data_IF_260820075788
#
_entry.id   IF_260820075788
#
_cell.length_a   1.000
_cell.length_b   1.000
_cell.length_c   1.000
_cell.angle_alpha   90.00
_cell.angle_beta   90.00
_cell.angle_gamma   90.00
#
_symmetry.space_group_name_H-M   'P 1'
#
loop_
_entity.id
_entity.type
_entity.pdbx_description
1 polymer ?
#
# COMPACT_ATOMS: atom_id res chain seq x y z
N UNK A 1 29.12 2.05 -24.14
CA UNK A 1 27.71 2.22 -22.58
C UNK A 1 28.35 1.44 -21.72
N UNK A 2 28.57 2.69 -20.59
CA UNK A 2 28.74 2.62 -19.38
C UNK A 2 28.08 1.81 -18.61
N UNK A 3 28.83 0.41 -17.96
CA UNK A 3 28.25 -0.21 -17.57
C UNK A 3 27.87 0.46 -15.96
N UNK A 4 27.13 1.56 -15.82
CA UNK A 4 26.68 1.54 -14.46
C UNK A 4 26.05 0.46 -13.79
N UNK A 5 26.98 0.56 -12.51
CA UNK A 5 26.85 -0.69 -11.30
C UNK A 5 25.89 -0.61 -11.33
N UNK A 6 24.78 -1.62 -11.97
CA UNK A 6 23.24 -1.88 -11.08
C UNK A 6 23.33 -1.90 -9.53
N UNK A 7 22.83 -1.65 -8.99
CA UNK A 7 22.29 -2.05 -7.65
C UNK A 7 21.24 -3.08 -7.88
N UNK A 8 21.66 -4.20 -7.07
CA UNK A 8 20.81 -5.64 -6.77
C UNK A 8 20.40 -5.62 -5.52
N UNK A 9 19.62 -6.07 -5.04
CA UNK A 9 19.16 -6.55 -3.95
C UNK A 9 18.24 -7.59 -3.88
N UNK A 10 19.02 -8.74 -2.80
CA UNK A 10 17.61 -9.88 -2.35
C UNK A 10 16.42 -9.52 -1.45
N UNK A 11 15.71 -9.35 -1.99
CA UNK A 11 14.21 -8.51 -0.78
C UNK A 11 13.07 -9.94 -1.64
N UNK A 12 11.78 -9.31 -0.72
CA UNK A 12 10.71 -9.98 -0.94
C UNK A 12 9.60 -8.61 -2.03
N UNK A 13 8.60 -9.39 -2.43
CA UNK A 13 7.53 -8.16 -3.01
C UNK A 13 7.39 -7.18 -1.74
N UNK A 14 6.63 -7.61 -0.85
CA UNK A 14 6.11 -6.54 0.29
C UNK A 14 7.51 -5.79 0.44
N UNK A 15 8.70 -6.02 0.86
CA UNK A 15 9.85 -5.15 0.97
C UNK A 15 10.21 -3.92 -0.09
N UNK A 16 10.00 -4.42 -1.57
CA UNK A 16 9.51 -3.82 -2.77
C UNK A 16 9.15 -3.11 -2.67
N UNK A 17 7.60 -2.90 -2.30
CA UNK A 17 6.37 -1.98 -2.55
C UNK A 17 6.39 -1.01 -1.64
N UNK A 18 6.84 -1.80 -0.26
CA UNK A 18 7.09 -0.65 0.79
C UNK A 18 7.90 0.30 0.65
N UNK A 19 9.09 -0.35 0.34
CA UNK A 19 10.46 0.79 0.48
C UNK A 19 10.18 1.84 -1.05
N UNK A 20 9.19 1.84 -2.37
CA UNK A 20 8.71 2.76 -2.54
C UNK A 20 7.78 3.66 -2.34
N UNK A 21 6.96 2.77 -1.45
CA UNK A 21 5.39 4.03 -0.62
C UNK A 21 6.00 4.75 0.29
N UNK A 22 6.88 4.10 0.88
CA UNK A 22 7.35 4.92 2.32
C UNK A 22 8.50 6.04 1.91
N UNK A 23 9.03 5.95 0.95
CA UNK A 23 9.56 6.72 -0.02
C UNK A 23 8.88 8.05 -0.82
N UNK A 24 8.16 7.86 -1.01
CA UNK A 24 6.75 8.95 -1.69
C UNK A 24 5.95 9.48 -1.20
N UNK A 25 5.16 8.93 -0.37
CA UNK A 25 4.17 9.17 0.50
C UNK A 25 4.76 9.91 1.77
N UNK A 26 3.40 10.85 2.66
CA UNK A 26 3.73 11.31 3.98
C UNK A 26 2.86 10.75 4.94
N UNK A 27 2.27 9.86 5.00
CA UNK A 27 1.29 9.36 5.74
C UNK A 27 1.50 7.81 5.22
N UNK A 28 1.45 7.10 6.44
CA UNK A 28 1.30 5.43 6.08
C UNK A 28 0.21 5.36 7.57
N UNK A 29 -1.38 5.25 6.83
CA UNK A 29 -1.96 4.34 8.00
C UNK A 29 -2.19 3.05 7.80
N UNK A 30 -1.34 2.26 8.90
CA UNK A 30 -1.50 0.99 8.86
C UNK A 30 -2.87 0.11 9.75
N UNK A 31 -2.83 -1.03 9.58
CA UNK A 31 -3.66 -1.98 10.23
C UNK A 31 -3.05 -3.11 10.13
N UNK A 32 -1.74 -4.17 10.43
CA UNK A 32 -1.10 -4.82 9.87
C UNK A 32 -2.21 -5.84 10.25
N UNK A 33 -2.11 -6.79 8.58
CA UNK A 33 -3.16 -8.25 8.29
C UNK A 33 -1.92 -8.94 7.54
N UNK A 34 -1.89 -10.25 7.95
CA UNK A 34 -0.60 -11.14 6.90
C UNK A 34 -1.85 -11.47 5.58
N UNK A 35 -0.84 -11.72 4.71
CA UNK A 35 0.61 -11.82 4.24
C UNK A 35 1.25 -10.13 4.25
N UNK A 36 0.28 -9.08 4.32
CA UNK A 36 1.11 -7.05 4.05
C UNK A 36 1.66 -7.03 5.27
N UNK A 37 1.44 -7.54 6.20
CA UNK A 37 2.01 -7.27 7.85
C UNK A 37 3.54 -6.39 7.70
N UNK A 38 4.45 -7.22 6.63
CA UNK A 38 5.92 -6.88 6.83
C UNK A 38 5.61 -4.95 5.48
N UNK A 39 4.96 -5.20 5.35
CA UNK A 39 5.07 -3.54 4.64
C UNK A 39 4.64 -2.35 5.23
N UNK A 40 4.13 -2.65 6.35
CA UNK A 40 3.54 -1.85 7.36
C UNK A 40 4.83 -2.31 8.52
N UNK A 41 5.04 -3.46 9.01
CA UNK A 41 6.24 -3.26 9.78
C UNK A 41 7.83 -2.20 9.73
N UNK A 42 8.02 -2.70 8.48
CA UNK A 42 9.13 -1.75 7.60
C UNK A 42 9.00 -0.50 7.91
N UNK A 43 7.59 0.23 7.24
CA UNK A 43 7.16 1.45 7.25
C UNK A 43 7.09 2.21 8.72
N UNK A 44 6.95 1.62 9.59
CA UNK A 44 7.30 1.97 10.84
C UNK A 44 8.61 1.86 11.54
N UNK A 45 9.28 0.72 11.16
CA UNK A 45 11.14 1.05 11.07
C UNK A 45 11.85 1.85 10.37
N UNK A 46 11.43 1.99 9.40
CA UNK A 46 11.91 3.43 8.94
C UNK A 46 11.60 4.34 9.35
N UNK A 47 10.26 4.64 9.93
CA UNK A 47 10.03 5.82 10.54
C UNK A 47 10.51 6.10 12.18
N UNK A 48 10.81 5.03 12.40
CA UNK A 48 10.92 5.41 14.00
C UNK A 48 12.99 5.54 13.97
N UNK A 49 13.64 4.88 12.85
CA UNK A 49 15.22 5.34 12.49
C UNK A 49 14.99 6.95 11.98
N UNK A 50 13.89 7.57 11.67
CA UNK A 50 14.27 8.59 11.08
C UNK A 50 14.83 8.91 9.79
N UNK A 51 14.19 7.92 9.04
CA UNK A 51 14.48 7.90 7.43
C UNK A 51 13.55 8.44 6.97
N UNK A 52 13.83 9.75 6.44
CA UNK A 52 13.04 10.51 5.05
C UNK A 52 12.80 9.86 3.62
N UNK A 53 11.64 10.36 3.62
CA UNK A 53 10.78 10.16 2.47
C UNK A 53 11.76 11.41 1.31
N UNK A 54 11.38 11.13 -0.07
CA UNK A 54 12.09 12.12 -0.99
C UNK A 54 11.61 13.84 -0.76
N UNK A 55 10.96 13.95 -0.22
CA UNK A 55 10.24 15.64 0.12
C UNK A 55 11.05 15.85 1.52
N UNK A 56 11.95 15.07 2.09
CA UNK A 56 12.83 15.47 3.06
C UNK A 56 11.95 15.28 4.93
N UNK A 57 10.73 14.70 4.74
CA UNK A 57 10.74 14.64 5.70
C UNK A 57 10.58 13.13 6.18
N UNK A 58 10.27 13.24 7.55
CA UNK A 58 9.64 11.18 7.71
C UNK A 58 8.34 11.26 7.99
N UNK A 59 7.99 10.13 7.13
CA UNK A 59 6.41 10.30 7.14
C UNK A 59 5.96 9.51 8.55
N UNK A 60 4.51 9.78 8.52
CA UNK A 60 3.71 9.62 9.48
C UNK A 60 3.43 8.37 9.67
N UNK A 61 3.49 7.14 10.69
CA UNK A 61 2.69 6.11 10.24
C UNK A 61 2.39 5.88 11.35
N UNK A 62 1.18 5.61 10.93
CA UNK A 62 -0.49 5.72 12.16
C UNK A 62 -0.71 4.24 12.33
N UNK A 63 -0.81 3.66 13.24
CA UNK A 63 -1.63 2.12 13.47
C UNK A 63 -2.72 2.55 14.07
N UNK A 64 -3.68 2.11 13.77
CA UNK A 64 -5.50 2.37 13.43
C UNK A 64 -6.13 1.41 14.13
N UNK A 65 -7.01 1.39 14.85
CA UNK A 65 -7.52 0.26 15.44
C UNK A 65 -8.78 -0.86 14.51
N UNK A 66 -8.63 -0.23 13.10
CA UNK A 66 -8.92 -1.88 12.26
C UNK A 66 -8.49 -1.15 10.89
N UNK A 67 -9.04 -1.90 9.70
CA UNK A 67 -8.53 -1.42 8.50
C UNK A 67 -9.42 -0.51 7.73
N UNK A 68 -10.67 -0.68 8.39
CA UNK A 68 -11.60 0.19 7.92
C UNK A 68 -11.12 1.66 8.55
N UNK A 69 -10.87 1.96 9.92
CA UNK A 69 -10.12 2.95 10.54
C UNK A 69 -8.73 3.57 9.82
N UNK A 70 -8.16 2.62 9.16
CA UNK A 70 -6.94 3.10 8.72
C UNK A 70 -7.36 3.63 7.16
N UNK A 71 -7.85 3.24 6.52
CA UNK A 71 -9.27 3.65 5.09
C UNK A 71 -9.54 5.02 5.28
N UNK A 72 -9.99 5.46 6.24
CA UNK A 72 -10.81 6.60 7.03
C UNK A 72 -9.84 7.44 7.18
N UNK A 73 -8.60 7.27 8.02
CA UNK A 73 -7.65 7.89 8.16
C UNK A 73 -6.57 8.43 6.84
N UNK A 74 -6.49 7.47 5.73
CA UNK A 74 -6.11 7.82 4.64
C UNK A 74 -6.79 8.95 3.94
N UNK A 75 -8.49 8.47 3.93
CA UNK A 75 -9.38 9.72 3.36
C UNK A 75 -9.26 11.01 3.42
N UNK A 76 -9.40 11.12 5.28
CA UNK A 76 -8.73 12.79 5.98
C UNK A 76 -7.60 12.93 5.36
N UNK A 77 -6.66 12.12 5.36
CA UNK A 77 -5.24 12.72 4.86
C UNK A 77 -4.95 13.06 3.58
N UNK A 78 -5.90 12.34 3.25
CA UNK A 78 -5.77 13.03 1.52
C UNK A 78 -6.45 14.33 0.95
N UNK A 79 -7.76 14.63 2.37
CA UNK A 79 -8.53 15.92 1.92
C UNK A 79 -7.58 16.96 2.18
N UNK A 80 -6.69 17.09 3.31
CA UNK A 80 -5.37 17.80 3.54
C UNK A 80 -4.72 18.38 2.61
N UNK A 81 -4.52 17.34 1.46
CA UNK A 81 -3.68 16.98 0.69
C UNK A 81 -2.54 16.65 0.79
N UNK A 82 -2.05 15.75 1.54
CA UNK A 82 -1.14 14.83 2.00
C UNK A 82 -1.10 13.68 1.24
N UNK A 83 0.10 13.18 0.52
CA UNK A 83 0.30 12.13 0.25
C UNK A 83 0.21 10.71 0.65
N UNK A 84 -0.50 10.24 1.20
CA UNK A 84 -0.87 8.68 1.91
C UNK A 84 -1.24 7.40 1.27
N UNK A 85 -0.70 6.50 1.84
CA UNK A 85 -0.47 5.05 1.53
C UNK A 85 -1.23 4.13 2.39
N UNK A 86 -1.67 3.26 2.29
CA UNK A 86 -1.84 1.64 3.18
C UNK A 86 -1.71 0.52 2.82
N UNK A 87 -1.28 -0.51 3.90
CA UNK A 87 -1.01 -1.63 2.92
C UNK A 87 -1.64 -2.78 3.89
N UNK A 88 -2.57 -3.68 2.87
CA UNK A 88 -4.01 -4.75 3.20
C UNK A 88 -3.80 -5.73 2.84
N UNK A 89 -5.17 -7.01 3.03
CA UNK A 89 -4.83 -7.87 2.73
C UNK A 89 -6.37 -8.71 2.48
N UNK A 90 -7.01 -9.41 1.73
CA UNK A 90 -7.44 -10.10 2.49
C UNK A 90 -8.93 -9.41 2.76
N UNK A 91 -9.47 -10.01 4.13
CA UNK A 91 -10.67 -8.84 5.43
C UNK A 91 -10.60 -7.75 5.23
N UNK A 92 -9.32 -7.34 5.32
CA UNK A 92 -8.71 -6.05 5.42
C UNK A 92 -9.06 -5.08 4.60
N UNK A 93 -8.94 -5.64 3.17
CA UNK A 93 -9.33 -4.61 1.91
C UNK A 93 -10.64 -4.34 1.87
N UNK A 94 -11.51 -5.99 2.58
CA UNK A 94 -13.27 -5.86 2.17
C UNK A 94 -13.48 -4.73 3.25
N UNK A 95 -12.78 -4.61 4.65
CA UNK A 95 -13.38 -3.08 5.46
C UNK A 95 -13.03 -1.85 4.65
N UNK A 96 -12.24 -1.95 3.76
CA UNK A 96 -11.77 -0.54 3.64
C UNK A 96 -12.47 0.10 2.29
N UNK A 97 -13.34 -1.10 1.44
CA UNK A 97 -14.21 -0.61 0.28
C UNK A 97 -15.20 0.49 0.43
N UNK A 98 -16.10 0.79 1.30
CA UNK A 98 -16.26 1.80 1.70
C UNK A 98 -15.51 3.33 1.21
N UNK A 99 -14.66 3.76 1.85
CA UNK A 99 -13.69 4.37 1.70
C UNK A 99 -12.53 4.68 0.26
N UNK A 100 -12.57 2.79 -0.21
CA UNK A 100 -12.55 3.22 -1.14
C UNK A 100 -13.13 3.61 -2.54
N UNK A 101 -14.37 3.65 -2.24
CA UNK A 101 -15.65 4.31 -2.93
C UNK A 101 -15.26 5.30 -2.68
N UNK A 102 -15.82 6.21 -1.82
CA UNK A 102 -15.48 7.32 -1.58
C UNK A 102 -13.95 8.09 -2.13
N UNK A 103 -12.93 7.95 -1.95
CA UNK A 103 -11.48 8.22 -2.41
C UNK A 103 -11.45 8.12 -4.03
N UNK A 104 -12.24 7.31 -4.48
CA UNK A 104 -11.83 7.09 -5.84
C UNK A 104 -13.52 8.19 -6.76
N UNK A 105 -14.52 8.01 -6.07
CA UNK A 105 -15.55 9.28 -6.38
C UNK A 105 -14.97 10.50 -6.27
N UNK A 106 -14.11 10.93 -5.53
CA UNK A 106 -13.29 12.03 -5.06
C UNK A 106 -12.30 12.69 -5.94
N UNK A 107 -11.62 11.47 -6.81
CA UNK A 107 -10.60 11.72 -7.64
C UNK A 107 -8.99 11.74 -6.47
N UNK A 108 -9.00 11.71 -4.95
CA UNK A 108 -7.51 11.97 -4.65
C UNK A 108 -6.43 10.68 -4.62
N UNK A 109 -5.40 11.25 -4.61
CA UNK A 109 -4.89 10.33 -5.31
C UNK A 109 -4.35 9.71 -4.00
N UNK A 110 -4.42 8.34 -4.36
CA UNK A 110 -4.01 7.09 -3.29
C UNK A 110 -3.47 6.08 -3.95
N UNK A 111 -2.46 5.13 -2.96
CA UNK A 111 -2.66 3.80 -3.53
C UNK A 111 -2.20 3.20 -2.67
N UNK A 112 -3.22 2.17 -2.88
CA UNK A 112 -3.41 0.80 -1.57
C UNK A 112 -2.52 -0.36 -2.13
N UNK A 113 -2.02 -0.81 -1.35
CA UNK A 113 -0.88 -2.01 -1.54
C UNK A 113 -1.12 -2.97 -1.13
N UNK A 114 -1.54 -4.41 -1.96
CA UNK A 114 -2.02 -5.16 -1.49
C UNK A 114 -1.43 -6.66 -1.69
N UNK A 115 -1.18 -7.56 -0.51
CA UNK A 115 -0.54 -8.66 -0.61
C UNK A 115 -1.81 -9.47 -0.77
N UNK A 116 -2.12 -9.35 -2.13
CA UNK A 116 -3.71 -10.78 -2.10
C UNK A 116 -3.53 -11.87 -1.42
N UNK A 117 -4.95 -12.25 -0.71
CA UNK A 117 -4.77 -13.04 0.05
C UNK A 117 -6.16 -13.39 -0.33
N UNK A 118 -6.74 -14.78 -0.48
CA UNK A 118 -8.20 -15.78 -0.11
C UNK A 118 -9.10 -14.91 0.76
N UNK A 119 -10.47 -14.88 0.41
CA UNK A 119 -11.06 -14.35 1.59
C UNK A 119 -11.75 -15.63 2.67
N UNK A 120 -11.53 -15.12 3.93
CA UNK A 120 -12.18 -15.85 5.11
C UNK A 120 -13.43 -16.18 5.05
N UNK A 121 -13.97 -17.85 4.31
CA UNK A 121 -15.47 -18.14 4.58
C UNK A 121 -15.86 -19.40 5.48
N UNK A 122 -15.38 -20.73 5.06
CA UNK A 122 -15.51 -21.28 5.78
C UNK A 122 -14.15 -21.54 6.71
N UNK A 123 -12.95 -21.66 5.84
CA UNK A 123 -11.90 -21.84 7.11
C UNK A 123 -10.86 -20.63 6.57
N UNK A 124 -10.04 -20.24 7.12
CA UNK A 124 -8.63 -19.40 6.89
C UNK A 124 -8.17 -19.48 6.39
N UNK A 125 -7.34 -19.31 5.47
CA UNK A 125 -6.14 -19.31 4.66
C UNK A 125 -5.51 -17.93 4.18
N UNK A 126 -4.20 -17.90 4.53
CA UNK A 126 -2.86 -16.78 4.49
C UNK A 126 -2.41 -16.76 3.02
N UNK A 127 -2.77 -18.13 2.18
CA UNK A 127 -1.79 -18.17 0.94
C UNK A 127 -2.68 -16.99 0.01
N UNK A 128 -1.70 -17.05 -0.90
CA UNK A 128 -2.01 -16.36 -1.93
C UNK A 128 -3.37 -16.02 -3.20
N UNK A 129 -4.15 -15.54 -3.57
CA UNK A 129 -5.37 -15.62 -4.00
C UNK A 129 -5.40 -14.08 -4.49
N UNK A 130 -6.86 -14.11 -5.77
CA UNK A 130 -7.26 -13.18 -5.98
C UNK A 130 -8.71 -12.70 -5.55
N UNK A 131 -9.08 -13.27 -5.12
CA UNK A 131 -10.93 -13.29 -4.33
C UNK A 131 -10.80 -11.51 -3.55
N UNK A 132 -9.72 -11.31 -2.65
CA UNK A 132 -9.72 -9.83 -1.90
C UNK A 132 -9.62 -8.80 -3.25
N UNK A 133 -9.38 -8.49 -3.97
CA UNK A 133 -8.75 -8.03 -4.78
C UNK A 133 -9.93 -7.96 -6.25
N UNK A 134 -10.79 -9.22 -6.34
CA UNK A 134 -11.48 -9.17 -7.11
C UNK A 134 -12.87 -8.47 -6.60
N UNK A 135 -12.91 -8.96 -5.59
CA UNK A 135 -13.84 -7.98 -5.14
C UNK A 135 -14.04 -6.56 -4.82
N UNK A 136 -12.86 -6.08 -4.68
CA UNK A 136 -12.63 -4.39 -5.19
C UNK A 136 -12.69 -4.13 -6.40
N UNK A 137 -12.88 -4.90 -7.02
CA UNK A 137 -12.89 -4.23 -8.59
C UNK A 137 -14.13 -3.02 -9.28
N UNK A 138 -14.80 -2.83 -8.28
CA UNK A 138 -16.08 -2.49 -8.56
C UNK A 138 -15.88 -1.06 -7.83
N UNK A 139 -15.04 -0.96 -7.11
CA UNK A 139 -14.70 0.81 -6.33
C UNK A 139 -14.44 1.71 -7.20
N UNK A 140 -14.23 2.06 -8.19
CA UNK A 140 -13.35 2.60 -9.60
C UNK A 140 -11.95 2.60 -9.03
N UNK A 141 -11.16 1.91 -8.25
CA UNK A 141 -9.77 1.92 -8.18
C UNK A 141 -9.14 1.54 -9.35
N UNK A 142 -8.19 1.81 -9.66
CA UNK A 142 -7.57 0.80 -11.30
C UNK A 142 -6.20 0.08 -10.52
N UNK A 143 -6.06 -0.78 -11.06
CA UNK A 143 -5.16 -2.37 -10.57
C UNK A 143 -4.63 -3.21 -11.31
N UNK A 144 -3.08 -2.82 -10.41
CA UNK A 144 -1.90 -3.11 -11.26
C UNK A 144 -1.29 -4.29 -10.45
N UNK A 145 -1.20 -5.72 -10.96
CA UNK A 145 -0.88 -6.73 -10.71
C UNK A 145 0.38 -7.54 -10.85
N UNK A 146 1.36 -7.36 -10.15
CA UNK A 146 2.83 -7.63 -10.44
C UNK A 146 3.11 -9.02 -10.76
N UNK A 147 3.97 -9.59 -10.73
CA UNK A 147 4.84 -11.63 -11.49
C UNK A 147 5.78 -11.62 -10.78
N UNK A 148 6.45 -10.43 -10.58
CA UNK A 148 7.82 -10.25 -9.85
C UNK A 148 7.80 -9.34 -8.69
N UNK A 149 9.03 -9.76 -8.48
CA UNK A 149 9.63 -8.31 -6.88
C UNK A 149 10.05 -7.25 -7.93
N UNK A 150 10.83 -7.34 -8.93
CA UNK A 150 11.20 -6.02 -9.52
C UNK A 150 9.43 -5.12 -10.36
N UNK A 151 8.79 -5.85 -10.75
CA UNK A 151 7.58 -5.31 -10.88
C UNK A 151 6.72 -4.64 -9.78
N UNK A 152 6.45 -5.48 -8.57
CA UNK A 152 6.27 -4.94 -7.33
C UNK A 152 6.74 -3.71 -6.87
N UNK A 153 8.06 -3.53 -7.39
CA UNK A 153 8.39 -2.43 -6.79
C UNK A 153 8.47 -1.27 -8.12
N UNK A 154 8.34 -1.73 -9.24
CA UNK A 154 8.12 -0.45 -10.45
C UNK A 154 6.59 -0.11 -10.44
N UNK A 155 6.02 -0.79 -10.55
CA UNK A 155 4.65 -1.25 -10.02
C UNK A 155 3.66 0.35 -9.11
N UNK A 156 4.71 0.30 -7.48
CA UNK A 156 4.56 0.94 -6.71
C UNK A 156 4.47 2.06 -7.27
N UNK A 157 5.41 3.15 -7.46
CA UNK A 157 5.78 3.97 -8.16
C UNK A 157 5.09 4.61 -9.28
N UNK A 158 5.03 3.30 -10.35
CA UNK A 158 3.95 4.04 -11.69
C UNK A 158 2.46 4.18 -11.24
N UNK A 159 2.12 3.34 -10.10
CA UNK A 159 0.75 3.40 -9.27
C UNK A 159 0.49 5.11 -9.09
N UNK A 160 1.64 5.59 -8.20
CA UNK A 160 1.90 6.86 -7.39
C UNK A 160 1.65 7.94 -8.18
N UNK A 161 2.53 7.33 -9.20
CA UNK A 161 2.49 8.64 -10.85
C UNK A 161 1.27 9.03 -11.08
N UNK A 162 0.87 7.70 -11.65
CA UNK A 162 -0.66 7.55 -12.37
C UNK A 162 -1.69 8.47 -11.56
N UNK A 163 -1.17 8.15 -10.10
CA UNK A 163 -3.00 8.44 -9.15
C UNK A 163 -3.26 10.31 -9.41
N UNK A 164 -1.82 10.76 -9.25
CA UNK A 164 -1.33 12.14 -9.36
C UNK A 164 -1.72 12.85 -10.66
N UNK A 165 -2.16 12.26 -11.58
CA UNK A 165 -2.26 12.61 -13.49
C UNK A 165 -3.75 13.12 -13.45
#
# INVERSE_FOLDING_TARGET
MSNKNKLVATIDGNEAAAYVAYRINEVCAIYPITPSSTMAELADEWASKGVKNIWGNVPDVIEMQSEGGAAGTVHGALQTGSLTTTFTASQGLMLMLPNMYKIAGELTPAVFHVAARSLAAQGLSIFGDHQDVMAARTTGFAMLSSASVQEAHDFALIAQVASLK
#
